data_IF_641823669823
#
_entry.id   IF_641823669823
#
_cell.length_a   1.000
_cell.length_b   1.000
_cell.length_c   1.000
_cell.angle_alpha   90.00
_cell.angle_beta   90.00
_cell.angle_gamma   90.00
#
_symmetry.space_group_name_H-M   'P 1'
#
loop_
_entity.id
_entity.type
_entity.pdbx_description
1 polymer ?
#
# COMPACT_ATOMS: atom_id res chain seq x y z
N UNK A 1 -36.47 13.72 -26.46
CA UNK A 1 -37.35 12.84 -25.70
C UNK A 1 -36.79 11.40 -26.49
N UNK A 2 -36.80 10.47 -25.91
CA UNK A 2 -36.31 10.10 -24.81
C UNK A 2 -35.14 8.45 -24.69
N UNK A 3 -33.77 8.58 -24.44
CA UNK A 3 -33.64 8.36 -23.38
C UNK A 3 -34.01 6.75 -22.90
N UNK A 4 -32.17 6.07 -22.98
CA UNK A 4 -32.32 4.76 -22.38
C UNK A 4 -30.85 4.46 -22.14
N UNK A 5 -29.82 5.08 -20.90
CA UNK A 5 -28.81 4.33 -20.83
C UNK A 5 -28.87 3.04 -19.71
N UNK A 6 -27.95 1.86 -19.79
CA UNK A 6 -27.82 0.44 -19.61
C UNK A 6 -26.37 0.98 -18.59
N UNK A 7 -26.66 1.00 -17.71
CA UNK A 7 -25.88 0.85 -16.40
C UNK A 7 -25.41 -1.01 -16.08
N UNK A 8 -24.04 -0.66 -16.59
CA UNK A 8 -23.90 -2.23 -15.85
C UNK A 8 -22.88 -2.25 -14.44
N UNK A 9 -23.56 -2.64 -13.29
CA UNK A 9 -23.01 -2.39 -12.11
C UNK A 9 -21.98 -3.73 -11.73
N UNK A 10 -20.90 -3.38 -11.46
CA UNK A 10 -19.57 -3.97 -10.53
C UNK A 10 -20.35 -5.15 -10.17
N UNK A 11 -19.56 -6.83 -9.74
CA UNK A 11 -20.05 -7.48 -8.76
C UNK A 11 -18.64 -7.68 -8.07
N UNK A 12 -18.14 -7.59 -6.79
CA UNK A 12 -17.18 -7.63 -5.70
C UNK A 12 -17.34 -9.13 -5.05
N UNK A 13 -16.67 -10.66 -5.62
CA UNK A 13 -17.04 -11.36 -5.11
C UNK A 13 -15.91 -12.09 -3.54
N UNK A 14 -16.69 -11.89 -2.41
CA UNK A 14 -16.77 -12.14 -1.14
C UNK A 14 -17.19 -13.77 -1.12
N UNK A 15 -16.23 -14.57 -0.50
CA UNK A 15 -16.38 -16.22 -0.17
C UNK A 15 -16.99 -16.88 0.94
N UNK A 16 -17.78 -17.53 1.21
CA UNK A 16 -18.62 -17.96 1.89
C UNK A 16 -18.07 -18.20 3.12
N UNK A 17 -18.69 -17.61 4.47
CA UNK A 17 -18.60 -18.60 5.82
C UNK A 17 -19.76 -19.53 5.95
N UNK A 18 -19.39 -20.79 5.95
CA UNK A 18 -20.31 -21.72 6.61
C UNK A 18 -21.12 -21.33 8.00
N UNK A 19 -22.48 -21.88 8.14
CA UNK A 19 -23.16 -21.81 9.14
C UNK A 19 -24.05 -23.25 8.90
N UNK A 20 -23.66 -24.13 10.08
CA UNK A 20 -24.18 -25.20 10.60
C UNK A 20 -25.46 -25.25 11.64
N UNK A 21 -26.76 -25.59 10.89
CA UNK A 21 -27.69 -25.67 11.50
C UNK A 21 -28.29 -26.88 11.54
N UNK A 22 -28.66 -27.54 13.20
CA UNK A 22 -29.40 -28.62 13.70
C UNK A 22 -30.20 -27.87 15.03
N UNK A 23 -31.26 -28.43 16.14
CA UNK A 23 -32.43 -29.16 15.37
C UNK A 23 -33.39 -28.39 16.13
N UNK A 24 -34.70 -29.27 14.79
CA UNK A 24 -35.66 -28.49 16.01
C UNK A 24 -36.39 -29.97 17.01
N UNK A 25 -37.23 -29.33 18.06
CA UNK A 25 -37.47 -30.71 19.11
C UNK A 25 -38.88 -29.38 19.21
N UNK A 26 -40.21 -30.30 19.11
CA UNK A 26 -41.64 -29.67 19.37
C UNK A 26 -41.99 -29.93 20.79
N UNK A 27 -42.57 -29.42 21.60
CA UNK A 27 -44.38 -28.80 22.51
C UNK A 27 -43.95 -30.67 23.33
N UNK A 28 -43.94 -30.12 24.89
CA UNK A 28 -45.43 -30.47 24.86
C UNK A 28 -45.28 -29.90 26.62
N UNK A 29 -46.30 -29.20 27.15
CA UNK A 29 -46.81 -29.42 28.61
C UNK A 29 -47.67 -27.80 29.46
N UNK A 30 -48.86 -27.29 29.10
CA UNK A 30 -49.42 -26.09 29.79
C UNK A 30 -50.34 -26.65 30.62
N UNK A 31 -50.02 -26.32 32.12
CA UNK A 31 -50.36 -26.36 33.57
C UNK A 31 -49.85 -25.25 34.03
N UNK A 32 -50.93 -24.72 34.98
CA UNK A 32 -50.35 -22.90 35.17
C UNK A 32 -50.84 -22.93 37.04
N UNK A 33 -50.49 -21.76 37.42
CA UNK A 33 -51.24 -21.61 38.80
C UNK A 33 -49.53 -21.59 39.68
N UNK A 34 -49.25 -20.21 40.30
CA UNK A 34 -48.59 -19.94 41.83
C UNK A 34 -47.52 -19.07 41.92
N UNK A 35 -48.32 -18.58 42.54
CA UNK A 35 -47.11 -17.22 42.93
C UNK A 35 -45.53 -17.38 43.66
N UNK A 36 -45.43 -16.23 43.05
CA UNK A 36 -44.29 -15.42 44.45
C UNK A 36 -43.02 -14.65 43.54
N UNK A 37 -43.10 -13.11 44.23
CA UNK A 37 -41.77 -12.32 44.09
C UNK A 37 -41.18 -11.87 43.19
N UNK A 38 -41.43 -10.81 42.65
CA UNK A 38 -40.37 -9.52 41.94
C UNK A 38 -39.07 -9.26 42.51
N UNK A 39 -37.98 -10.02 42.82
CA UNK A 39 -37.09 -9.40 43.21
C UNK A 39 -36.12 -8.71 41.51
N UNK A 40 -36.40 -7.20 41.95
CA UNK A 40 -35.94 -6.38 41.30
C UNK A 40 -34.34 -6.29 41.46
N UNK A 41 -33.39 -6.89 40.14
CA UNK A 41 -32.27 -7.28 40.40
C UNK A 41 -31.56 -5.55 39.72
N UNK A 42 -30.94 -4.97 40.71
CA UNK A 42 -30.46 -3.68 41.05
C UNK A 42 -29.29 -4.09 39.56
N UNK A 43 -29.21 -3.53 38.15
CA UNK A 43 -28.60 -3.69 37.56
C UNK A 43 -26.90 -2.38 37.85
N UNK A 44 -26.22 -3.43 38.87
CA UNK A 44 -25.09 -3.16 38.87
C UNK A 44 -24.36 -2.17 37.56
N UNK A 45 -23.98 -0.99 37.19
CA UNK A 45 -23.69 -0.09 36.42
C UNK A 45 -22.13 -0.27 36.82
N UNK A 46 -21.77 -1.43 35.84
CA UNK A 46 -20.14 -1.62 35.89
C UNK A 46 -19.61 -0.19 35.32
N UNK A 47 -18.77 0.35 36.32
CA UNK A 47 -18.24 1.23 35.48
C UNK A 47 -17.38 1.45 34.25
N UNK A 48 -17.81 1.63 33.21
CA UNK A 48 -16.45 2.00 32.28
C UNK A 48 -15.84 2.66 32.73
N UNK A 49 -14.17 1.82 32.35
CA UNK A 49 -13.00 2.84 32.69
C UNK A 49 -13.25 3.97 31.44
N UNK A 50 -12.78 5.24 32.15
CA UNK A 50 -12.53 6.34 31.27
C UNK A 50 -11.91 6.21 29.63
N UNK A 51 -12.43 6.68 28.93
CA UNK A 51 -12.11 6.92 27.47
C UNK A 51 -10.21 7.05 27.34
N UNK A 52 -10.01 6.33 27.38
CA UNK A 52 -8.43 7.16 27.09
C UNK A 52 -8.60 7.89 26.12
N UNK A 53 -7.92 8.79 27.03
CA UNK A 53 -7.81 10.25 25.82
C UNK A 53 -7.17 9.79 25.01
N UNK A 54 -7.25 9.90 23.86
CA UNK A 54 -6.31 9.92 22.69
C UNK A 54 -5.38 11.26 22.82
N UNK A 55 -3.84 10.92 22.72
CA UNK A 55 -3.13 11.52 22.64
C UNK A 55 -2.92 12.50 21.48
N UNK A 56 -2.76 13.73 21.18
CA UNK A 56 -2.12 14.21 19.74
C UNK A 56 -1.29 13.68 19.38
N UNK A 57 -0.41 13.12 20.21
CA UNK A 57 0.38 12.61 19.28
C UNK A 57 1.56 11.16 20.08
N UNK A 58 1.88 10.57 19.46
CA UNK A 58 2.14 9.16 20.18
C UNK A 58 4.09 9.80 20.75
N UNK A 59 4.39 8.27 21.29
CA UNK A 59 5.34 8.45 22.18
C UNK A 59 6.42 8.42 21.06
N UNK A 60 6.55 8.34 19.63
CA UNK A 60 7.43 8.14 18.26
C UNK A 60 8.59 9.66 18.54
N UNK A 61 10.16 9.18 18.86
CA UNK A 61 11.26 10.11 18.99
C UNK A 61 11.16 11.42 17.98
N UNK A 62 11.27 12.18 18.52
CA UNK A 62 10.92 13.54 17.34
C UNK A 62 12.35 14.18 17.15
N UNK A 63 13.33 13.69 17.69
CA UNK A 63 14.93 14.27 17.99
C UNK A 63 16.19 13.19 17.14
N UNK A 64 15.42 12.09 16.59
CA UNK A 64 16.56 11.29 15.79
C UNK A 64 16.78 12.17 13.90
N UNK A 65 18.31 12.00 13.72
CA UNK A 65 18.90 12.74 12.70
C UNK A 65 18.30 12.37 11.86
N UNK A 66 17.69 14.05 11.07
CA UNK A 66 17.39 13.93 9.40
C UNK A 66 18.12 13.29 8.55
N UNK A 67 18.22 12.83 7.56
CA UNK A 67 18.48 12.67 6.46
C UNK A 67 18.86 13.42 5.04
N UNK A 68 19.87 13.90 4.76
CA UNK A 68 19.76 14.74 3.65
C UNK A 68 19.70 14.00 2.39
N UNK A 69 19.26 14.08 1.67
CA UNK A 69 18.93 13.70 0.36
C UNK A 69 20.21 13.93 -0.94
N UNK A 70 20.19 13.08 -1.79
CA UNK A 70 20.96 13.65 -2.79
C UNK A 70 20.61 14.59 -3.90
N UNK A 71 19.33 15.11 -3.94
CA UNK A 71 18.54 16.58 -4.19
C UNK A 71 17.21 16.27 -4.12
N UNK A 72 16.61 17.60 -4.03
CA UNK A 72 15.26 17.83 -3.91
C UNK A 72 14.33 18.07 -4.94
N UNK A 73 12.91 18.01 -5.33
CA UNK A 73 12.08 17.56 -6.18
C UNK A 73 12.08 16.22 -6.88
N UNK A 74 12.00 15.93 -8.05
CA UNK A 74 11.89 15.01 -8.78
C UNK A 74 12.60 14.60 -9.99
N UNK A 75 12.94 13.07 -10.25
CA UNK A 75 13.52 12.41 -11.08
C UNK A 75 12.71 11.57 -11.86
N UNK A 76 13.08 11.40 -13.44
CA UNK A 76 12.69 10.01 -13.67
C UNK A 76 13.72 9.44 -14.43
N UNK A 77 13.03 7.89 -13.88
CA UNK A 77 14.06 7.07 -14.79
C UNK A 77 13.23 6.04 -15.65
N UNK A 78 14.28 5.46 -16.77
CA UNK A 78 12.86 5.06 -17.44
C UNK A 78 13.80 3.81 -18.39
N UNK A 79 13.26 2.26 -18.56
CA UNK A 79 13.79 1.43 -19.05
C UNK A 79 14.90 0.59 -17.95
N UNK A 80 14.27 0.82 -16.83
CA UNK A 80 14.89 -0.27 -15.97
C UNK A 80 14.79 -1.83 -16.17
N UNK A 81 16.36 -2.52 -15.77
CA UNK A 81 15.87 -3.69 -16.79
C UNK A 81 15.12 -4.46 -15.53
N UNK A 82 14.74 -5.23 -16.41
CA UNK A 82 13.85 -6.53 -15.40
C UNK A 82 14.97 -7.79 -14.05
N UNK A 83 16.15 -7.40 -14.82
CA UNK A 83 16.98 -8.86 -14.32
C UNK A 83 17.65 -7.58 -12.72
N UNK A 84 17.43 -6.62 -12.70
CA UNK A 84 17.50 -5.83 -11.59
C UNK A 84 16.77 -6.18 -10.33
N UNK A 85 15.33 -6.25 -10.46
CA UNK A 85 14.43 -6.50 -9.49
C UNK A 85 13.60 -7.49 -9.56
N UNK A 86 13.79 -8.46 -10.78
CA UNK A 86 13.14 -9.76 -10.45
C UNK A 86 13.44 -10.80 -9.48
N UNK A 87 14.77 -10.82 -9.07
CA UNK A 87 15.04 -11.11 -7.68
C UNK A 87 14.24 -10.48 -6.73
N UNK A 88 13.76 -9.94 -7.04
CA UNK A 88 12.70 -9.15 -5.18
C UNK A 88 11.18 -9.95 -5.48
N UNK A 89 11.24 -10.33 -6.64
CA UNK A 89 9.93 -10.83 -6.84
C UNK A 89 9.38 -11.90 -5.75
N UNK A 90 8.16 -11.67 -4.94
CA UNK A 90 7.76 -13.15 -4.41
C UNK A 90 7.03 -14.15 -4.81
N UNK A 91 7.58 -14.83 -4.75
CA UNK A 91 7.75 -16.23 -5.86
C UNK A 91 6.13 -16.70 -4.92
N UNK A 92 5.94 -16.86 -3.73
CA UNK A 92 4.64 -17.52 -3.07
C UNK A 92 3.65 -17.14 -3.36
N UNK A 93 3.55 -15.43 -3.53
CA UNK A 93 2.36 -14.87 -3.87
C UNK A 93 2.55 -14.83 -5.23
N UNK A 94 3.27 -15.05 -5.96
CA UNK A 94 3.28 -15.12 -7.64
C UNK A 94 2.82 -16.82 -7.96
N UNK A 95 2.94 -17.47 -7.47
CA UNK A 95 2.96 -19.02 -7.66
C UNK A 95 1.66 -19.49 -7.02
N UNK A 96 1.85 -18.97 -5.87
CA UNK A 96 0.47 -19.67 -4.97
C UNK A 96 -0.78 -18.75 -4.92
N UNK A 97 -0.19 -17.44 -5.12
CA UNK A 97 -1.56 -16.51 -4.94
C UNK A 97 -2.29 -16.10 -6.44
N UNK A 98 -1.51 -15.26 -6.80
CA UNK A 98 -1.84 -15.06 -8.49
C UNK A 98 -2.24 -16.26 -9.05
N UNK A 99 -1.15 -17.10 -9.42
CA UNK A 99 -1.67 -18.33 -10.52
C UNK A 99 -2.45 -19.48 -9.89
N UNK A 100 -2.18 -19.61 -8.61
CA UNK A 100 -2.97 -20.64 -8.00
C UNK A 100 -2.26 -22.05 -8.00
N UNK A 101 -1.23 -21.94 -8.14
CA UNK A 101 -0.85 -23.25 -8.16
C UNK A 101 -0.57 -24.30 -6.46
N UNK A 102 -1.22 -25.61 -6.88
CA UNK A 102 -1.37 -26.47 -5.91
C UNK A 102 -0.98 -27.83 -5.65
N UNK A 103 -0.51 -27.89 -4.66
CA UNK A 103 0.49 -29.34 -4.37
C UNK A 103 0.88 -29.18 -2.81
N UNK A 104 1.04 -30.82 -2.20
CA UNK A 104 0.80 -30.97 -1.24
C UNK A 104 2.59 -31.06 -0.48
N UNK A 105 3.76 -30.77 -1.55
CA UNK A 105 4.86 -30.32 -1.36
C UNK A 105 5.03 -28.86 -1.99
N UNK A 106 4.90 -27.78 -1.40
CA UNK A 106 4.97 -26.27 -2.31
C UNK A 106 6.65 -26.39 -2.86
N UNK A 107 7.69 -26.63 -1.93
CA UNK A 107 9.14 -26.62 -2.89
C UNK A 107 8.88 -27.40 -4.14
N UNK A 108 8.45 -28.39 -4.24
CA UNK A 108 8.66 -29.12 -5.21
C UNK A 108 7.70 -28.57 -6.33
N UNK A 109 6.71 -27.94 -6.00
CA UNK A 109 5.64 -27.27 -7.12
C UNK A 109 6.42 -25.63 -7.51
N UNK A 110 6.92 -25.31 -6.89
CA UNK A 110 8.21 -23.83 -7.22
C UNK A 110 9.17 -24.41 -7.77
N UNK A 111 10.12 -24.99 -7.75
CA UNK A 111 10.99 -25.65 -8.80
C UNK A 111 10.50 -26.57 -9.95
N UNK A 112 9.19 -27.37 -9.76
CA UNK A 112 9.50 -28.11 -11.24
C UNK A 112 8.36 -27.56 -12.08
N UNK A 113 7.25 -26.65 -11.50
CA UNK A 113 6.41 -25.32 -12.25
C UNK A 113 6.58 -24.07 -12.42
N UNK A 114 6.71 -23.48 -11.25
CA UNK A 114 6.62 -22.27 -10.72
C UNK A 114 7.78 -21.65 -11.71
N UNK A 115 8.84 -21.99 -11.53
CA UNK A 115 10.46 -21.64 -12.18
C UNK A 115 10.07 -21.48 -13.48
N UNK A 116 9.69 -22.43 -14.33
CA UNK A 116 9.87 -23.04 -15.37
C UNK A 116 9.03 -22.20 -15.92
N UNK A 117 7.29 -22.10 -15.61
CA UNK A 117 6.58 -20.73 -15.68
C UNK A 117 6.79 -19.70 -15.67
N UNK A 118 7.53 -18.97 -14.67
CA UNK A 118 8.21 -18.04 -14.96
C UNK A 118 9.14 -17.64 -16.10
N UNK A 119 9.88 -18.14 -16.00
CA UNK A 119 10.78 -18.38 -16.85
C UNK A 119 10.22 -18.32 -18.42
N UNK A 120 9.43 -19.39 -18.87
CA UNK A 120 9.05 -19.17 -19.34
C UNK A 120 8.15 -17.42 -19.90
N UNK A 121 7.23 -16.97 -19.03
CA UNK A 121 6.73 -15.90 -19.33
C UNK A 121 7.83 -14.69 -19.49
N UNK A 122 8.51 -14.55 -18.60
CA UNK A 122 9.70 -13.41 -19.20
C UNK A 122 10.03 -13.48 -20.50
N UNK A 123 10.58 -14.88 -20.57
CA UNK A 123 11.43 -14.86 -21.68
C UNK A 123 9.98 -14.60 -23.28
N UNK A 124 9.13 -15.33 -23.39
CA UNK A 124 8.14 -14.46 -23.78
C UNK A 124 8.21 -13.10 -23.95
N UNK A 125 7.56 -12.61 -22.95
CA UNK A 125 7.46 -10.76 -22.84
C UNK A 125 8.93 -9.73 -22.98
N UNK A 126 9.81 -10.72 -22.92
CA UNK A 126 10.92 -9.98 -23.02
C UNK A 126 11.37 -9.78 -24.31
N UNK A 127 10.76 -11.21 -25.60
CA UNK A 127 11.34 -11.40 -27.05
C UNK A 127 10.60 -10.48 -27.50
N UNK A 128 9.25 -10.21 -27.09
CA UNK A 128 8.30 -9.67 -27.39
C UNK A 128 8.12 -7.94 -27.13
N UNK A 129 9.25 -7.83 -26.37
CA UNK A 129 9.85 -5.96 -25.54
C UNK A 129 8.70 -5.58 -24.26
N UNK A 130 7.73 -6.14 -24.51
CA UNK A 130 6.39 -5.72 -23.40
C UNK A 130 7.26 -5.68 -22.03
N UNK A 131 8.43 -5.77 -21.22
CA UNK A 131 9.23 -5.53 -20.41
C UNK A 131 9.90 -4.26 -20.20
N UNK A 132 10.47 -3.46 -21.72
CA UNK A 132 11.29 -2.71 -21.51
C UNK A 132 10.33 -1.28 -21.20
N UNK A 133 8.94 -1.44 -20.65
CA UNK A 133 8.85 -0.04 -20.25
C UNK A 133 8.33 0.33 -18.93
N UNK A 134 9.22 -0.49 -18.10
CA UNK A 134 9.36 -0.42 -16.71
C UNK A 134 10.10 1.11 -16.48
N UNK A 135 9.31 2.25 -15.67
CA UNK A 135 9.71 2.98 -15.51
C UNK A 135 9.27 3.59 -13.64
N UNK A 136 9.64 4.61 -13.35
CA UNK A 136 9.83 5.06 -12.48
C UNK A 136 9.70 6.74 -12.05
N UNK A 137 9.23 7.62 -11.29
CA UNK A 137 9.13 8.89 -11.05
C UNK A 137 9.26 8.68 -9.45
N UNK A 138 10.37 9.42 -8.92
CA UNK A 138 10.69 9.33 -7.46
C UNK A 138 10.93 10.64 -7.16
N UNK A 139 10.89 11.22 -6.20
CA UNK A 139 11.28 12.70 -5.66
C UNK A 139 11.75 12.47 -3.81
N UNK A 140 12.42 13.92 -3.43
CA UNK A 140 12.60 14.15 -2.60
C UNK A 140 11.85 15.59 -1.81
N UNK A 141 11.08 15.45 -1.18
CA UNK A 141 10.15 16.68 -0.95
C UNK A 141 10.71 17.14 0.76
N UNK A 142 10.74 18.45 1.03
CA UNK A 142 10.69 18.97 2.23
C UNK A 142 9.47 18.73 2.57
N UNK A 143 9.41 18.69 3.84
CA UNK A 143 8.13 18.12 5.21
C UNK A 143 8.99 18.65 5.96
N UNK A 144 7.37 19.11 6.82
CA UNK A 144 7.06 19.48 8.50
C UNK A 144 5.74 18.09 8.70
N UNK A 145 5.69 17.97 10.00
CA UNK A 145 4.49 17.57 10.43
C UNK A 145 3.61 18.53 11.35
N UNK A 146 2.21 18.45 11.10
CA UNK A 146 1.26 19.78 12.32
C UNK A 146 0.48 18.68 12.49
N UNK A 147 0.30 18.47 13.90
CA UNK A 147 -0.88 17.27 14.20
C UNK A 147 -0.74 15.86 13.71
N UNK A 148 -2.06 15.50 13.15
CA UNK A 148 -1.91 14.37 12.34
C UNK A 148 -1.73 14.41 10.72
N UNK A 149 -1.43 15.36 10.49
CA UNK A 149 -0.95 15.79 9.03
C UNK A 149 0.30 16.03 8.57
N UNK A 150 1.02 15.87 7.52
CA UNK A 150 2.04 15.83 6.63
C UNK A 150 1.76 16.88 5.66
N UNK A 151 2.83 17.90 6.02
CA UNK A 151 2.44 19.08 5.29
C UNK A 151 4.17 19.21 4.11
N UNK A 152 3.66 19.49 2.98
CA UNK A 152 4.75 19.35 1.64
C UNK A 152 4.89 20.24 1.70
N UNK A 153 6.37 21.27 1.31
CA UNK A 153 6.51 22.54 1.16
C UNK A 153 7.41 22.29 -0.03
N UNK A 154 7.07 23.95 -0.43
CA UNK A 154 7.73 24.79 -1.08
C UNK A 154 9.27 24.94 -1.77
N UNK A 155 10.15 24.46 -0.68
CA UNK A 155 11.55 25.32 0.04
C UNK A 155 11.72 24.65 0.98
N UNK A 156 13.01 24.25 1.21
CA UNK A 156 13.71 23.51 2.57
C UNK A 156 14.07 24.52 3.85
N UNK A 157 12.76 24.86 4.43
CA UNK A 157 12.89 26.07 5.56
C UNK A 157 11.30 25.96 6.08
N UNK A 158 11.44 25.84 7.28
CA UNK A 158 9.71 25.23 8.25
C UNK A 158 8.60 26.71 7.95
N UNK A 159 8.88 27.50 7.37
CA UNK A 159 7.97 28.82 7.13
C UNK A 159 8.17 28.79 6.00
N UNK A 160 8.80 27.96 4.58
CA UNK A 160 7.91 27.73 3.58
C UNK A 160 6.59 27.90 3.03
N UNK A 161 6.14 28.51 2.08
CA UNK A 161 4.41 27.72 1.84
C UNK A 161 4.22 26.59 1.61
N UNK A 162 3.02 25.90 2.07
CA UNK A 162 2.80 24.73 1.72
C UNK A 162 2.38 24.73 0.33
N UNK A 163 3.22 23.20 -0.29
CA UNK A 163 2.55 22.63 -1.60
C UNK A 163 1.38 22.03 -1.55
N UNK A 164 1.01 21.04 -0.49
CA UNK A 164 0.54 19.42 -0.56
C UNK A 164 0.23 19.45 1.01
N UNK A 165 -0.78 18.56 1.29
CA UNK A 165 -0.78 18.20 2.63
C UNK A 165 -1.31 16.79 2.53
N UNK A 166 -1.20 16.05 3.35
CA UNK A 166 -1.53 14.40 3.40
C UNK A 166 -1.95 14.37 5.04
N UNK A 167 -3.14 14.01 5.44
CA UNK A 167 -3.83 14.09 6.77
C UNK A 167 -4.40 11.89 6.74
N UNK A 168 -3.65 12.25 7.88
CA UNK A 168 -2.94 10.49 8.31
C UNK A 168 -4.25 9.72 9.25
N UNK A 169 -4.60 8.90 9.86
CA UNK A 169 -5.58 8.37 10.80
C UNK A 169 -4.21 8.47 12.14
N UNK A 170 -5.50 8.41 13.34
CA UNK A 170 -4.28 7.69 14.75
C UNK A 170 -4.73 6.70 15.47
N UNK A 171 -4.03 5.45 15.54
CA UNK A 171 -4.57 4.36 16.03
C UNK A 171 -5.25 4.55 17.68
N UNK A 172 -6.32 4.39 17.63
CA UNK A 172 -7.40 4.90 18.66
C UNK A 172 -6.59 3.98 20.26
N UNK A 173 -5.93 2.90 20.00
CA UNK A 173 -4.80 2.31 21.10
C UNK A 173 -3.57 1.92 20.71
N UNK A 174 -2.98 1.00 21.66
CA UNK A 174 -1.53 0.75 21.52
C UNK A 174 -0.65 1.99 21.66
N UNK A 175 0.00 2.76 20.79
CA UNK A 175 0.40 3.31 20.78
C UNK A 175 0.45 4.73 20.10
N UNK A 176 -0.90 4.67 19.73
CA UNK A 176 -1.81 6.01 19.40
C UNK A 176 -0.96 6.11 17.96
N UNK A 177 -0.19 5.76 16.77
CA UNK A 177 0.32 6.02 15.92
C UNK A 177 -0.27 6.56 15.00
N UNK A 178 0.37 7.62 14.40
CA UNK A 178 0.02 8.18 12.92
C UNK A 178 1.43 8.15 12.45
N UNK A 179 1.02 8.28 10.97
CA UNK A 179 2.19 8.71 9.95
C UNK A 179 3.14 9.99 10.08
N UNK A 180 1.93 10.90 10.29
CA UNK A 180 2.80 12.86 10.75
C UNK A 180 3.79 12.38 12.04
N UNK A 181 3.72 10.83 12.56
CA UNK A 181 4.45 11.66 13.96
C UNK A 181 5.53 10.61 14.04
N UNK A 182 5.76 10.49 12.83
CA UNK A 182 7.48 10.17 12.44
C UNK A 182 8.62 10.85 11.44
N UNK A 183 7.96 11.82 11.40
CA UNK A 183 8.35 13.18 11.02
C UNK A 183 8.38 14.40 11.64
N UNK A 184 9.34 15.44 11.23
CA UNK A 184 9.91 16.41 12.39
C UNK A 184 8.42 17.74 12.67
N UNK A 185 8.11 18.12 13.45
CA UNK A 185 7.21 19.02 13.99
C UNK A 185 7.75 20.63 13.70
N UNK A 186 6.72 20.76 12.94
CA UNK A 186 6.67 22.31 12.45
C UNK A 186 7.55 23.33 13.32
N UNK A 187 7.15 23.30 14.66
CA UNK A 187 7.37 24.14 16.08
C UNK A 187 8.76 23.49 15.84
N UNK A 188 9.45 22.63 15.48
CA UNK A 188 11.01 22.81 15.77
C UNK A 188 11.82 23.71 15.11
N UNK A 189 10.96 23.76 13.77
CA UNK A 189 12.03 24.71 13.18
C UNK A 189 12.78 23.95 11.92
N UNK A 190 12.66 23.06 12.28
CA UNK A 190 14.05 21.96 11.43
C UNK A 190 12.43 21.19 10.07
N UNK A 191 12.82 21.24 8.94
CA UNK A 191 12.69 20.37 7.71
C UNK A 191 13.00 19.05 7.66
N UNK A 192 12.02 18.30 7.07
CA UNK A 192 12.51 16.80 7.48
C UNK A 192 12.22 16.33 5.83
N UNK A 193 12.27 15.14 5.58
CA UNK A 193 12.26 14.46 3.99
C UNK A 193 11.33 13.86 4.31
N UNK A 194 10.58 13.56 2.63
CA UNK A 194 9.68 13.13 2.34
C UNK A 194 9.63 12.07 1.04
N UNK A 195 10.83 10.74 1.08
CA UNK A 195 10.92 10.62 -0.40
C UNK A 195 9.48 10.00 -1.06
N UNK A 196 8.80 10.52 -1.83
CA UNK A 196 7.03 9.88 -2.38
C UNK A 196 8.61 8.91 -3.89
N UNK A 197 7.54 7.94 -3.92
CA UNK A 197 8.22 6.90 -5.61
C UNK A 197 6.33 6.47 -6.21
N UNK A 198 6.55 6.06 -7.33
CA UNK A 198 5.69 5.98 -8.43
C UNK A 198 6.33 5.31 -9.06
N UNK A 199 6.19 3.75 -9.22
CA UNK A 199 6.68 2.88 -10.30
C UNK A 199 5.45 2.58 -11.31
N UNK A 200 5.88 2.04 -12.54
CA UNK A 200 5.18 0.90 -13.45
C UNK A 200 5.89 0.42 -14.18
N UNK A 201 5.05 -0.29 -14.47
CA UNK A 201 5.58 -1.72 -15.81
C UNK A 201 5.65 -0.98 -17.07
N UNK A 202 4.03 -0.09 -16.98
CA UNK A 202 3.75 0.09 -18.47
C UNK A 202 2.93 -0.11 -18.93
N UNK A 203 2.21 0.45 -19.61
CA UNK A 203 0.77 0.18 -20.58
C UNK A 203 0.93 -1.37 -21.22
N UNK A 204 2.20 -1.53 -22.04
CA UNK A 204 2.28 -2.53 -22.83
C UNK A 204 1.81 -3.91 -22.33
N UNK A 205 2.26 -4.35 -20.89
CA UNK A 205 1.91 -5.50 -20.06
C UNK A 205 0.44 -5.92 -19.44
N UNK A 206 -0.09 -4.25 -19.88
CA UNK A 206 -1.55 -4.44 -19.55
C UNK A 206 -2.68 -4.67 -20.59
N UNK A 207 -2.05 -4.33 -21.61
CA UNK A 207 -2.59 -4.55 -23.10
C UNK A 207 -2.36 -6.01 -23.46
N UNK A 208 -1.31 -6.25 -23.45
CA UNK A 208 -1.04 -7.87 -23.17
C UNK A 208 -2.05 -8.85 -22.95
N UNK A 209 -2.33 -8.40 -21.46
CA UNK A 209 -3.12 -9.18 -20.46
C UNK A 209 -4.39 -8.92 -20.87
N UNK A 210 -4.96 -7.85 -21.36
CA UNK A 210 -6.07 -7.79 -22.05
C UNK A 210 -6.16 -8.46 -23.31
N UNK A 211 -5.04 -8.05 -24.21
CA UNK A 211 -5.08 -9.38 -25.50
C UNK A 211 -4.96 -10.74 -25.34
N UNK A 212 -5.18 -11.18 -24.39
CA UNK A 212 -4.90 -12.60 -23.90
C UNK A 212 -6.52 -13.05 -23.38
N UNK A 213 -7.36 -12.44 -22.67
CA UNK A 213 -8.23 -12.05 -21.83
C UNK A 213 -9.34 -12.00 -23.29
N UNK A 214 -9.28 -11.24 -24.19
CA UNK A 214 -10.30 -11.17 -25.28
C UNK A 214 -10.14 -12.37 -26.66
N UNK A 215 -8.65 -12.61 -25.95
CA UNK A 215 -8.56 -14.24 -26.77
C UNK A 215 -8.61 -15.17 -26.10
N UNK A 216 -9.65 -15.22 -24.91
CA UNK A 216 -10.31 -16.57 -24.66
C UNK A 216 -8.70 -17.03 -23.22
N UNK A 217 -7.80 -16.67 -23.67
CA UNK A 217 -6.85 -17.50 -22.94
C UNK A 217 -6.45 -17.15 -21.52
N UNK A 218 -7.70 -17.57 -20.51
CA UNK A 218 -8.11 -17.35 -19.54
C UNK A 218 -6.60 -17.35 -18.53
N UNK A 219 -6.48 -18.85 -18.77
CA UNK A 219 -5.06 -19.57 -17.40
C UNK A 219 -3.66 -18.34 -17.93
N UNK A 220 -3.55 -17.79 -19.38
CA UNK A 220 -2.39 -17.26 -19.41
C UNK A 220 -2.42 -15.79 -18.89
N UNK A 221 -3.90 -15.18 -19.41
CA UNK A 221 -4.18 -13.93 -18.82
C UNK A 221 -3.53 -13.66 -17.12
N UNK A 222 -4.00 -14.65 -16.41
CA UNK A 222 -4.03 -14.94 -15.52
C UNK A 222 -2.66 -14.53 -14.55
N UNK A 223 -1.92 -15.26 -15.41
CA UNK A 223 -0.46 -15.51 -14.98
C UNK A 223 0.58 -14.39 -15.32
N UNK A 224 -0.11 -13.70 -16.47
CA UNK A 224 0.36 -12.51 -17.13
C UNK A 224 0.24 -11.48 -16.58
N UNK A 225 -1.16 -11.10 -16.15
CA UNK A 225 -1.36 -10.32 -14.91
C UNK A 225 -1.01 -10.50 -13.59
N UNK A 226 -0.91 -11.21 -12.98
CA UNK A 226 -0.40 -11.66 -11.83
C UNK A 226 1.31 -11.49 -11.38
N UNK A 227 1.82 -11.76 -12.86
CA UNK A 227 3.10 -11.51 -13.10
C UNK A 227 3.47 -10.03 -13.24
N UNK A 228 2.76 -9.52 -13.96
CA UNK A 228 2.77 -7.66 -13.73
C UNK A 228 2.35 -7.13 -12.18
N UNK A 229 1.57 -7.62 -11.53
CA UNK A 229 1.13 -7.09 -10.26
C UNK A 229 2.58 -7.53 -9.25
N UNK A 230 2.88 -8.61 -9.31
CA UNK A 230 4.40 -9.16 -8.55
C UNK A 230 6.09 -7.83 -9.23
N UNK A 231 6.10 -8.27 -9.88
CA UNK A 231 6.73 -7.36 -11.15
C UNK A 231 6.79 -6.11 -10.48
N UNK A 232 5.73 -4.85 -10.47
CA UNK A 232 5.59 -3.50 -10.15
C UNK A 232 5.88 -3.86 -8.50
N UNK A 233 5.57 -4.69 -7.95
CA UNK A 233 5.83 -4.62 -6.58
C UNK A 233 7.40 -5.09 -6.20
N UNK A 234 7.81 -6.12 -7.27
CA UNK A 234 9.71 -5.97 -7.07
C UNK A 234 10.21 -4.90 -7.67
N UNK A 235 9.55 -3.95 -8.59
CA UNK A 235 10.40 -2.72 -8.68
C UNK A 235 10.27 -1.35 -7.86
N UNK A 236 9.15 -1.43 -7.25
CA UNK A 236 9.22 -0.75 -5.97
C UNK A 236 9.57 -0.90 -4.97
N UNK A 237 10.13 -2.39 -4.41
CA UNK A 237 10.71 -2.88 -3.85
C UNK A 237 12.30 -2.70 -3.61
N UNK A 238 12.73 -2.42 -5.28
CA UNK A 238 14.16 -2.02 -6.18
C UNK A 238 14.41 -0.68 -5.42
N UNK A 239 13.51 0.10 -5.90
CA UNK A 239 13.23 1.48 -5.63
C UNK A 239 13.58 2.09 -4.58
N UNK A 240 12.43 1.12 -3.56
CA UNK A 240 12.46 1.56 -2.06
C UNK A 240 14.38 1.47 -1.41
N UNK A 241 14.93 0.35 -1.42
CA UNK A 241 16.12 -0.27 -1.54
C UNK A 241 16.95 1.29 -1.89
N UNK A 242 16.87 1.67 -2.84
CA UNK A 242 17.75 2.37 -3.89
C UNK A 242 17.85 4.28 -2.94
N UNK A 243 16.02 4.73 -2.66
CA UNK A 243 16.23 5.43 -1.94
C UNK A 243 16.73 5.47 0.06
N UNK A 244 16.86 4.53 -0.06
CA UNK A 244 17.28 4.37 1.49
C UNK A 244 19.00 3.98 0.99
N UNK A 245 19.97 3.98 0.12
CA UNK A 245 20.87 4.01 -0.25
C UNK A 245 21.16 5.35 -0.48
N UNK A 246 20.07 6.40 -0.98
CA UNK A 246 20.97 7.52 -1.82
C UNK A 246 20.30 8.53 -0.63
N UNK A 247 19.67 8.39 0.57
CA UNK A 247 19.39 9.05 2.42
C UNK A 247 20.70 8.94 2.38
N UNK A 248 21.90 10.09 2.94
CA UNK A 248 22.45 10.14 4.21
C UNK A 248 22.41 11.04 4.89
N UNK A 249 23.09 10.19 5.90
CA UNK A 249 23.13 11.34 7.38
C UNK A 249 24.32 12.29 7.58
N UNK A 250 24.30 13.02 7.96
CA UNK A 250 25.85 13.96 8.10
C UNK A 250 26.54 13.60 8.77
N UNK A 251 26.70 12.51 9.42
CA UNK A 251 27.56 11.10 9.74
C UNK A 251 28.46 10.63 8.58
N UNK A 252 27.53 10.73 7.03
CA UNK A 252 28.38 9.70 6.03
C UNK A 252 27.60 8.92 6.00
N UNK A 253 26.77 7.90 6.85
CA UNK A 253 26.17 6.47 6.90
C UNK A 253 24.76 6.84 6.30
N UNK A 254 24.68 6.03 5.37
CA UNK A 254 23.13 5.67 4.34
C UNK A 254 22.06 5.40 5.43
N UNK A 255 20.92 5.36 5.23
CA UNK A 255 19.69 5.02 5.51
C UNK A 255 19.68 3.62 5.63
N UNK A 256 20.29 3.23 4.42
CA UNK A 256 20.07 1.69 3.96
C UNK A 256 21.25 0.60 5.44
N UNK A 257 22.24 1.78 5.87
CA UNK A 257 23.00 0.64 6.62
C UNK A 257 22.82 0.15 8.08
N UNK A 258 21.82 0.93 8.60
CA UNK A 258 20.90 0.87 9.96
C UNK A 258 19.83 0.27 9.59
N UNK A 259 19.26 -0.50 8.92
CA UNK A 259 17.89 -1.47 8.49
C UNK A 259 16.57 -0.65 8.86
N UNK A 260 16.49 0.81 8.99
CA UNK A 260 15.83 1.20 9.31
C UNK A 260 14.83 2.18 7.87
N UNK A 261 13.83 2.47 8.23
CA UNK A 261 12.52 3.20 7.35
C UNK A 261 11.93 1.93 6.87
N UNK A 262 9.82 2.15 6.19
CA UNK A 262 9.11 1.61 5.97
C UNK A 262 8.62 2.29 4.71
N UNK A 263 8.55 2.04 3.84
CA UNK A 263 7.56 2.16 2.86
C UNK A 263 5.95 2.14 3.24
N UNK A 264 5.12 3.33 2.79
CA UNK A 264 3.82 3.58 2.86
C UNK A 264 2.81 3.70 1.76
N UNK A 265 2.68 2.12 1.08
CA UNK A 265 1.76 2.56 -0.37
C UNK A 265 0.36 3.86 0.01
N UNK A 266 -0.44 3.28 -0.92
CA UNK A 266 -1.55 4.43 -0.46
C UNK A 266 -2.82 3.50 -0.51
N UNK A 267 -3.73 3.74 0.23
CA UNK A 267 -5.24 2.32 0.26
C UNK A 267 -4.33 1.48 1.54
N UNK A 268 -2.95 1.81 2.22
CA UNK A 268 -3.11 0.60 3.25
C UNK A 268 -3.62 1.32 4.49
N UNK A 269 -3.95 0.42 5.54
CA UNK A 269 -4.17 0.90 6.80
C UNK A 269 -3.14 2.13 7.28
N UNK A 270 -2.53 2.42 7.04
CA UNK A 270 -1.64 4.42 7.92
C UNK A 270 -2.23 5.00 6.60
N UNK A 271 -2.51 4.40 5.52
CA UNK A 271 -2.40 5.82 4.42
C UNK A 271 -3.35 5.21 4.14
N UNK A 272 -4.80 5.18 4.33
CA UNK A 272 -6.05 4.50 3.72
C UNK A 272 -7.01 5.23 2.30
N UNK A 273 -6.82 6.88 2.69
CA UNK A 273 -6.83 7.72 1.61
C UNK A 273 -6.67 7.52 0.42
N UNK A 274 -7.29 7.10 -0.42
CA UNK A 274 -6.95 6.97 -2.32
C UNK A 274 -7.33 8.33 -2.09
N UNK A 275 -7.02 9.39 -2.47
CA UNK A 275 -7.42 10.38 -2.86
C UNK A 275 -6.20 11.16 -2.81
N UNK A 276 -5.65 10.60 -2.37
CA UNK A 276 -3.90 11.27 -2.03
C UNK A 276 -3.26 10.73 -2.91
N UNK A 277 -3.67 10.47 -3.86
CA UNK A 277 -3.40 9.45 -5.21
C UNK A 277 -2.48 11.06 -6.44
N UNK A 278 -4.01 10.96 -6.72
CA UNK A 278 -4.00 12.70 -7.14
C UNK A 278 -2.85 13.37 -6.94
N UNK A 279 -2.98 14.20 -5.64
CA UNK A 279 -1.80 14.70 -4.66
C UNK A 279 -0.25 13.76 -5.10
N UNK A 280 -0.19 12.66 -5.01
CA UNK A 280 1.41 11.65 -5.55
C UNK A 280 1.96 12.31 -6.67
N UNK A 281 0.42 11.86 -7.72
CA UNK A 281 0.63 11.89 -9.03
C UNK A 281 1.18 13.31 -9.35
N UNK A 282 0.44 14.55 -8.78
CA UNK A 282 0.78 15.51 -9.09
C UNK A 282 2.25 16.30 -8.47
N UNK A 283 2.53 16.15 -7.47
CA UNK A 283 3.73 16.01 -6.88
C UNK A 283 4.84 15.78 -7.55
N UNK A 284 4.68 14.61 -8.09
CA UNK A 284 5.91 13.83 -8.93
C UNK A 284 5.74 13.81 -10.18
N UNK A 285 4.65 14.44 -10.73
CA UNK A 285 4.69 14.98 -12.40
C UNK A 285 5.04 13.58 -13.02
N UNK A 286 3.85 12.17 -12.79
CA UNK A 286 4.02 11.07 -13.06
C UNK A 286 2.99 10.94 -14.78
N UNK A 287 2.56 11.71 -14.86
CA UNK A 287 2.25 11.50 -16.33
C UNK A 287 3.34 11.88 -17.19
N UNK A 288 4.91 12.18 -17.13
CA UNK A 288 6.05 11.85 -17.46
C UNK A 288 6.82 10.43 -17.96
N UNK A 289 5.95 9.15 -16.90
CA UNK A 289 6.07 8.04 -17.13
C UNK A 289 4.91 7.20 -17.65
N UNK A 290 4.02 8.15 -18.19
CA UNK A 290 2.20 7.67 -18.58
C UNK A 290 1.59 7.28 -17.11
N UNK A 291 1.89 7.89 -16.86
CA UNK A 291 0.89 7.29 -15.17
C UNK A 291 -0.13 8.39 -14.82
N UNK A 292 -1.28 8.08 -14.97
CA UNK A 292 -2.48 8.74 -14.53
C UNK A 292 -3.26 8.42 -12.82
N UNK A 293 -4.11 9.38 -12.59
CA UNK A 293 -5.22 9.00 -11.84
C UNK A 293 -6.19 9.10 -12.45
N UNK A 294 -7.75 7.94 -12.19
CA UNK A 294 -8.68 7.92 -12.73
C UNK A 294 -9.41 8.50 -11.33
N UNK A 295 -10.68 8.96 -11.92
CA UNK A 295 -11.93 9.48 -11.27
C UNK A 295 -12.35 8.72 -9.77
N UNK A 296 -11.73 7.06 -9.83
CA UNK A 296 -11.94 6.51 -8.81
C UNK A 296 -10.79 6.14 -7.82
N UNK A 297 -9.66 7.00 -8.55
CA UNK A 297 -8.24 7.01 -7.21
C UNK A 297 -7.78 5.73 -7.71
N UNK A 298 -8.06 5.02 -8.62
CA UNK A 298 -6.86 3.92 -9.75
C UNK A 298 -5.73 4.83 -10.22
N UNK A 299 -4.65 4.30 -10.77
CA UNK A 299 -3.72 4.40 -11.56
C UNK A 299 -3.91 3.84 -12.79
N UNK A 300 -3.61 4.22 -13.90
CA UNK A 300 -3.29 3.96 -15.14
C UNK A 300 -1.94 4.19 -15.62
N UNK A 301 -1.73 3.06 -16.27
CA UNK A 301 -2.12 1.39 -16.34
C UNK A 301 -1.86 0.90 -14.92
N UNK A 302 -2.63 -0.40 -14.94
CA UNK A 302 -2.56 -0.90 -13.74
C UNK A 302 -1.40 -1.69 -12.74
N UNK A 303 -0.68 -1.59 -13.36
CA UNK A 303 0.86 -2.77 -13.39
C UNK A 303 1.80 -1.04 -12.87
N UNK A 304 0.74 -0.41 -11.73
CA UNK A 304 1.70 0.75 -10.92
C UNK A 304 1.40 1.06 -9.76
N UNK A 305 2.08 1.35 -8.98
CA UNK A 305 2.55 1.80 -7.45
C UNK A 305 3.16 2.65 -7.00
N UNK A 306 2.56 3.21 -6.24
CA UNK A 306 2.72 4.69 -5.57
C UNK A 306 3.33 4.20 -3.93
N UNK A 307 4.18 4.87 -3.29
CA UNK A 307 4.02 4.93 -1.93
C UNK A 307 5.03 6.31 -1.11
N UNK A 308 4.60 6.41 -0.21
CA UNK A 308 5.66 7.18 1.00
C UNK A 308 6.64 6.79 1.48
N UNK A 309 7.95 6.94 2.03
CA UNK A 309 8.80 6.48 2.50
C UNK A 309 9.39 6.98 3.81
N UNK A 310 9.07 6.79 4.44
CA UNK A 310 9.84 7.34 5.96
C UNK A 310 10.84 6.82 6.36
N UNK A 311 11.99 7.54 6.87
CA UNK A 311 13.18 7.24 7.18
C UNK A 311 13.44 6.53 8.75
N UNK A 312 12.87 7.30 9.35
CA UNK A 312 12.99 7.20 11.15
C UNK A 312 12.36 5.71 11.24
N UNK A 313 13.72 5.70 12.26
CA UNK A 313 14.23 4.11 13.05
C UNK A 313 13.15 3.76 13.60
N UNK A 314 12.03 4.04 13.98
CA UNK A 314 10.54 3.37 14.60
C UNK A 314 9.56 3.40 13.93
N UNK A 315 9.59 3.64 12.03
CA UNK A 315 8.62 4.04 11.11
C UNK A 315 8.63 2.26 11.06
N UNK A 316 7.36 1.44 11.27
CA UNK A 316 7.25 -0.10 10.90
C UNK A 316 5.41 0.06 10.22
N UNK A 317 5.09 -1.08 9.53
CA UNK A 317 3.38 -1.45 9.51
C UNK A 317 2.90 -0.97 10.34
N UNK A 318 1.38 -0.68 10.99
CA UNK A 318 0.64 -0.49 11.82
C UNK A 318 -0.95 -0.22 11.01
N UNK A 319 -1.73 -0.69 11.77
CA UNK A 319 -2.62 -0.78 11.82
C UNK A 319 -3.91 0.88 12.48
N UNK A 320 -4.71 1.08 11.84
CA UNK A 320 -5.46 1.56 12.65
C UNK A 320 -6.90 1.36 13.30
#
# INVERSE_FOLDING_TARGET
>A
MTGTALQARGASAAGPGRVLQGGERERTGRTGRGDQAARTTDARTIPQPPEARIPARSDVATDVPVPVPPFWGTRVITGVPVAEYVTLLDERATYFGQWGLRGARRDQVVETEGRARLRYWLDRLAAGGILRHAAVVYGYLPVVAEGDDLVVLTGVHADAPERARFSFPRQARDRFLCLADFYRPRETGEVDVLPLTLVTLGTPIADYADDLFAGDAYRDYLEVHGLGVQLTEALAEHWHRRVRRELHFTSGHAVADDRRGARFPLGYSACPNLADRATVVELLGAERIGVKVTADCELTPEPSADALICHHPEAAHFTI
#
